data_IF_225059097836
#
_entry.id   IF_225059097836
#
_cell.length_a   1.000
_cell.length_b   1.000
_cell.length_c   1.000
_cell.angle_alpha   90.00
_cell.angle_beta   90.00
_cell.angle_gamma   90.00
#
_symmetry.space_group_name_H-M   'P 1'
#
loop_
_entity.id
_entity.type
_entity.pdbx_description
1 polymer ?
#
# COMPACT_ATOMS: atom_id res chain seq x y z
N UNK A 1 -14.05 -22.72 -48.92
CA UNK A 1 -13.07 -22.98 -48.27
C UNK A 1 -13.29 -21.60 -46.80
N UNK A 2 -13.68 -21.83 -45.55
CA UNK A 2 -14.06 -20.83 -44.62
C UNK A 2 -12.42 -20.34 -44.26
N UNK A 3 -12.37 -19.04 -44.03
CA UNK A 3 -11.23 -18.31 -43.32
C UNK A 3 -11.90 -18.07 -41.95
N UNK A 4 -11.30 -19.18 -40.93
CA UNK A 4 -12.00 -18.73 -39.66
C UNK A 4 -10.77 -17.80 -38.92
N UNK A 5 -11.21 -16.74 -39.09
CA UNK A 5 -9.77 -15.75 -37.73
C UNK A 5 -10.42 -16.24 -36.72
N UNK A 6 -9.53 -17.22 -36.25
CA UNK A 6 -8.71 -17.33 -34.59
C UNK A 6 -8.49 -15.89 -34.07
N UNK A 7 -9.81 -15.61 -33.42
CA UNK A 7 -9.67 -14.37 -32.57
C UNK A 7 -8.63 -15.28 -31.29
N UNK A 8 -8.12 -15.17 -31.02
CA UNK A 8 -7.48 -15.62 -29.86
C UNK A 8 -7.68 -14.41 -28.73
N UNK A 9 -8.70 -15.12 -28.06
CA UNK A 9 -9.83 -14.53 -27.02
C UNK A 9 -8.27 -13.92 -26.06
N UNK A 10 -7.64 -12.69 -25.66
CA UNK A 10 -6.66 -12.02 -24.99
C UNK A 10 -6.81 -12.24 -23.72
N UNK A 11 -6.18 -13.24 -23.07
CA UNK A 11 -6.70 -13.70 -21.56
C UNK A 11 -6.61 -12.62 -20.48
N UNK A 12 -7.68 -12.00 -19.79
CA UNK A 12 -7.52 -11.36 -18.94
C UNK A 12 -6.95 -11.42 -18.09
N UNK A 13 -6.03 -10.13 -18.00
CA UNK A 13 -4.73 -10.33 -16.28
C UNK A 13 -5.88 -10.39 -15.21
N UNK A 14 -5.05 -11.05 -13.97
CA UNK A 14 -5.64 -10.95 -12.73
C UNK A 14 -5.14 -10.26 -12.21
N UNK A 15 -5.72 -9.31 -11.15
CA UNK A 15 -5.11 -8.41 -9.88
C UNK A 15 -5.61 -8.94 -8.79
N UNK A 16 -4.77 -9.20 -8.03
CA UNK A 16 -5.17 -9.30 -6.35
C UNK A 16 -4.81 -8.16 -5.44
N UNK A 17 -5.65 -7.59 -4.75
CA UNK A 17 -5.69 -6.15 -3.85
C UNK A 17 -6.01 -6.01 -2.93
N UNK A 18 -5.27 -6.11 -2.06
CA UNK A 18 -4.99 -6.13 -0.44
C UNK A 18 -5.99 -4.96 0.09
N UNK A 19 -6.94 -5.19 1.09
CA UNK A 19 -7.48 -3.58 1.84
C UNK A 19 -8.17 -2.97 0.65
N UNK A 20 -9.29 -3.15 0.30
CA UNK A 20 -9.81 -2.56 -0.71
C UNK A 20 -11.23 -1.75 -0.08
N UNK A 21 -11.23 -1.96 0.99
CA UNK A 21 -12.50 -1.24 1.79
C UNK A 21 -12.47 0.01 2.01
N UNK A 22 -11.42 0.82 1.46
CA UNK A 22 -11.70 2.41 1.40
C UNK A 22 -10.02 2.65 0.80
N UNK A 23 -9.76 3.62 0.78
CA UNK A 23 -8.41 4.77 0.27
C UNK A 23 -8.07 4.21 -0.81
N UNK A 24 -6.51 4.07 -1.06
CA UNK A 24 -5.70 3.80 -1.96
C UNK A 24 -5.86 2.45 -2.92
N UNK A 25 -6.27 1.13 -1.49
CA UNK A 25 -7.10 -0.01 -1.94
C UNK A 25 -8.07 -0.12 -2.75
N UNK A 26 -9.25 0.80 -2.74
CA UNK A 26 -10.59 0.63 -3.01
C UNK A 26 -10.34 1.57 -4.53
N UNK A 27 -9.29 2.49 -4.65
CA UNK A 27 -9.16 3.32 -6.23
C UNK A 27 -8.42 2.74 -6.76
N UNK A 28 -7.34 1.99 -6.33
CA UNK A 28 -6.54 1.19 -7.46
C UNK A 28 -7.38 -0.07 -8.22
N UNK A 29 -8.38 -0.66 -6.83
CA UNK A 29 -9.05 -1.84 -7.42
C UNK A 29 -10.23 -1.26 -8.36
N UNK A 30 -11.06 -0.18 -8.77
CA UNK A 30 -11.57 0.39 -9.53
C UNK A 30 -10.64 1.28 -10.67
N UNK A 31 -9.39 1.42 -10.87
CA UNK A 31 -8.73 1.64 -11.94
C UNK A 31 -8.35 0.57 -12.67
N UNK A 32 -7.98 -0.31 -12.18
CA UNK A 32 -7.24 -1.46 -12.74
C UNK A 32 -8.35 -2.26 -13.46
N UNK A 33 -9.76 -2.37 -13.21
CA UNK A 33 -11.39 -2.50 -13.62
C UNK A 33 -11.36 -2.04 -14.51
N UNK A 34 -11.00 -0.68 -14.59
CA UNK A 34 -11.69 0.58 -15.70
C UNK A 34 -10.78 -0.07 -16.91
N UNK A 35 -9.09 -0.29 -16.49
CA UNK A 35 -8.16 -1.06 -17.64
C UNK A 35 -8.68 -2.07 -18.24
N UNK A 36 -9.97 -2.95 -18.09
CA UNK A 36 -10.02 -4.60 -18.23
C UNK A 36 -9.51 -5.50 -17.47
N UNK A 37 -8.95 -5.28 -16.27
CA UNK A 37 -7.79 -6.45 -15.44
C UNK A 37 -9.18 -6.60 -14.40
N UNK A 38 -9.42 -8.02 -14.35
CA UNK A 38 -10.42 -8.40 -13.39
C UNK A 38 -9.54 -8.29 -11.85
N UNK A 39 -10.27 -7.80 -10.76
CA UNK A 39 -9.90 -7.49 -9.79
C UNK A 39 -10.71 -8.52 -8.55
N UNK A 40 -9.35 -9.24 -8.12
CA UNK A 40 -9.91 -9.54 -6.53
C UNK A 40 -9.49 -9.19 -5.51
N UNK A 41 -10.58 -8.35 -5.31
CA UNK A 41 -11.01 -6.90 -4.13
C UNK A 41 -11.18 -7.48 -2.79
N UNK A 42 -9.74 -7.87 -2.14
CA UNK A 42 -9.95 -8.31 -0.48
C UNK A 42 -10.04 -7.62 0.24
N UNK A 43 -10.94 -7.74 1.47
CA UNK A 43 -10.64 -7.19 2.81
C UNK A 43 -11.29 -8.01 3.86
N UNK A 44 -10.95 -7.78 5.06
CA UNK A 44 -10.91 -8.81 6.06
C UNK A 44 -11.89 -8.77 6.57
N UNK A 45 -12.74 -8.16 6.20
CA UNK A 45 -14.62 -7.70 6.41
C UNK A 45 -15.10 -7.64 5.05
N UNK A 46 -16.02 -8.46 4.72
CA UNK A 46 -16.66 -8.38 3.40
C UNK A 46 -18.15 -7.65 3.65
N UNK A 47 -18.65 -7.44 4.67
CA UNK A 47 -19.85 -6.29 5.43
C UNK A 47 -19.11 -4.83 4.45
N UNK A 48 -17.60 -4.05 4.30
CA UNK A 48 -17.30 -3.47 3.67
C UNK A 48 -17.38 -3.09 2.54
N UNK A 49 -17.67 -3.93 1.80
CA UNK A 49 -17.66 -3.78 0.19
C UNK A 49 -18.30 -2.80 -0.54
N UNK A 50 -19.46 -2.24 0.24
CA UNK A 50 -20.52 -1.46 -0.29
C UNK A 50 -20.18 -0.13 -0.98
N UNK A 51 -18.94 0.27 -0.64
CA UNK A 51 -18.94 1.86 -1.05
C UNK A 51 -17.75 1.60 -2.53
N UNK A 52 -16.57 0.27 -2.50
CA UNK A 52 -16.15 -0.50 -3.81
C UNK A 52 -17.46 -0.61 -4.80
N UNK A 53 -18.44 -1.45 -4.43
CA UNK A 53 -19.90 -2.04 -5.09
C UNK A 53 -20.44 -1.05 -5.57
N UNK A 54 -21.07 -0.14 -4.86
CA UNK A 54 -21.83 1.50 -5.46
C UNK A 54 -20.72 1.64 -6.61
N UNK A 55 -19.85 1.93 -6.90
CA UNK A 55 -18.42 2.79 -7.29
C UNK A 55 -18.54 1.90 -8.95
N UNK A 56 -18.48 0.44 -8.61
CA UNK A 56 -18.20 -0.26 -9.70
C UNK A 56 -19.38 -0.28 -10.18
N UNK A 57 -20.43 -0.60 -10.02
CA UNK A 57 -21.98 -0.29 -10.72
C UNK A 57 -22.31 1.33 -11.36
N UNK A 58 -22.33 2.17 -10.45
CA UNK A 58 -22.01 3.30 -11.07
C UNK A 58 -21.03 3.61 -12.90
N UNK A 59 -19.86 3.12 -12.71
CA UNK A 59 -19.12 2.52 -13.75
C UNK A 59 -19.21 1.78 -14.53
N UNK A 60 -19.76 1.02 -14.41
CA UNK A 60 -20.01 -0.33 -15.34
C UNK A 60 -19.01 -1.16 -15.41
N UNK A 61 -18.04 -1.24 -14.28
CA UNK A 61 -17.23 -2.14 -14.11
C UNK A 61 -17.15 -3.36 -12.92
N UNK A 62 -18.83 -3.60 -12.38
CA UNK A 62 -19.06 -4.82 -11.80
C UNK A 62 -18.69 -5.92 -12.31
N UNK A 63 -18.50 -6.07 -13.15
CA UNK A 63 -18.36 -7.42 -14.04
C UNK A 63 -16.87 -8.10 -13.80
N UNK A 64 -15.98 -6.89 -13.02
CA UNK A 64 -14.70 -7.27 -12.94
C UNK A 64 -14.23 -6.88 -11.97
N UNK A 65 -15.01 -6.84 -10.62
CA UNK A 65 -14.62 -6.77 -9.38
C UNK A 65 -15.22 -8.22 -8.87
N UNK A 66 -14.35 -8.75 -8.19
CA UNK A 66 -14.78 -10.02 -7.26
C UNK A 66 -14.15 -10.03 -5.64
N UNK A 67 -15.14 -9.91 -5.14
CA UNK A 67 -14.96 -9.61 -3.66
C UNK A 67 -14.90 -10.82 -3.22
N UNK A 68 -13.43 -11.07 -1.96
CA UNK A 68 -13.04 -12.06 -1.54
C UNK A 68 -12.36 -11.73 0.16
N UNK A 69 -12.94 -12.54 1.29
CA UNK A 69 -12.43 -12.37 2.36
C UNK A 69 -11.16 -12.74 2.86
N UNK A 70 -10.15 -12.01 2.82
CA UNK A 70 -8.61 -11.74 3.01
C UNK A 70 -8.17 -11.12 4.30
N UNK A 71 -8.21 -11.76 5.61
CA UNK A 71 -7.42 -11.10 6.40
C UNK A 71 -5.62 -11.15 6.31
N UNK A 72 -4.67 -10.48 6.12
CA UNK A 72 -3.57 -10.89 6.47
C UNK A 72 -2.97 -10.97 7.18
N UNK A 73 -3.01 -10.95 8.31
CA UNK A 73 -2.79 -11.31 9.24
C UNK A 73 -3.43 -12.87 10.18
N UNK A 74 -4.23 -13.43 9.01
CA UNK A 74 -4.73 -14.98 9.16
C UNK A 74 -4.40 -15.88 7.98
N UNK A 75 -3.00 -16.90 8.23
CA UNK A 75 -2.22 -17.84 7.18
C UNK A 75 -3.55 -18.72 6.61
N UNK A 76 -4.39 -19.19 7.59
CA UNK A 76 -5.44 -19.68 7.03
C UNK A 76 -6.17 -18.87 5.82
N UNK A 77 -6.97 -17.74 6.10
CA UNK A 77 -7.52 -16.69 5.29
C UNK A 77 -6.69 -16.50 4.00
N UNK A 78 -5.58 -16.13 4.47
CA UNK A 78 -4.53 -16.32 2.94
C UNK A 78 -4.42 -17.68 2.24
N UNK A 79 -4.27 -18.86 2.56
CA UNK A 79 -3.97 -19.96 1.83
C UNK A 79 -5.28 -20.29 1.04
N UNK A 80 -6.90 -20.40 1.91
CA UNK A 80 -7.70 -20.60 1.39
C UNK A 80 -7.98 -19.33 0.04
N UNK A 81 -7.65 -17.80 0.55
CA UNK A 81 -7.90 -16.99 -0.80
C UNK A 81 -7.03 -17.10 -1.77
N UNK A 82 -5.27 -17.40 -1.98
CA UNK A 82 -5.07 -18.36 -2.94
C UNK A 82 -5.57 -19.11 -3.44
N UNK A 83 -5.82 -20.18 -3.00
CA UNK A 83 -6.03 -21.45 -3.56
C UNK A 83 -7.29 -21.00 -4.82
N UNK A 84 -8.41 -20.59 -3.60
CA UNK A 84 -9.66 -20.11 -4.65
C UNK A 84 -9.40 -19.61 -5.72
N UNK A 85 -8.37 -17.99 -5.51
CA UNK A 85 -8.05 -17.65 -7.06
C UNK A 85 -7.38 -18.29 -7.93
N UNK A 86 -6.22 -19.49 -7.54
CA UNK A 86 -5.64 -20.79 -8.42
C UNK A 86 -6.70 -21.37 -9.17
N UNK A 87 -7.42 -21.91 -8.29
CA UNK A 87 -8.82 -22.46 -8.90
C UNK A 87 -9.64 -22.09 -9.95
N UNK A 88 -9.83 -20.76 -9.47
CA UNK A 88 -10.89 -20.43 -10.60
C UNK A 88 -9.99 -19.56 -11.62
N UNK A 89 -8.84 -19.06 -11.66
CA UNK A 89 -8.59 -18.72 -12.56
C UNK A 89 -7.16 -18.62 -13.36
N UNK A 90 -6.12 -19.60 -12.65
CA UNK A 90 -5.03 -20.28 -12.52
C UNK A 90 -3.85 -19.40 -12.16
N UNK A 91 -4.11 -18.16 -12.57
CA UNK A 91 -3.04 -17.15 -12.42
C UNK A 91 -3.55 -15.92 -11.69
N UNK A 92 -2.19 -15.11 -11.16
CA UNK A 92 -2.06 -14.23 -10.20
C UNK A 92 -1.18 -12.76 -10.87
N UNK A 93 -1.81 -12.03 -12.00
CA UNK A 93 -0.66 -11.36 -12.72
C UNK A 93 0.28 -9.87 -12.15
N UNK A 94 -0.81 -9.52 -11.38
CA UNK A 94 -0.57 -8.47 -9.93
C UNK A 94 -1.00 -8.48 -8.69
N UNK A 95 -0.13 -8.66 -7.82
CA UNK A 95 -0.19 -8.36 -6.29
C UNK A 95 0.05 -6.88 -6.22
N UNK A 96 -0.99 -6.24 -5.70
CA UNK A 96 -1.03 -5.15 -4.83
C UNK A 96 -1.09 -5.01 -3.19
N UNK A 97 0.01 -5.52 -2.84
CA UNK A 97 0.03 -5.15 -1.08
C UNK A 97 -0.13 -3.54 -0.52
N UNK A 98 -1.59 -3.49 -0.26
CA UNK A 98 -1.89 -2.58 0.07
C UNK A 98 -2.40 -2.00 1.72
N UNK A 99 -2.95 -3.24 1.92
CA UNK A 99 -3.79 -3.71 3.43
C UNK A 99 -3.03 -3.29 4.44
N UNK A 100 -2.74 -1.98 5.35
CA UNK A 100 -2.28 -1.62 6.43
C UNK A 100 -2.75 -0.45 6.98
N UNK A 101 -2.37 0.14 8.33
CA UNK A 101 -2.93 0.84 9.19
C UNK A 101 -1.74 1.74 9.51
N UNK A 102 -1.64 2.95 10.08
CA UNK A 102 -0.95 3.67 10.76
C UNK A 102 -1.22 3.94 12.42
N UNK A 103 0.08 3.78 13.49
CA UNK A 103 -0.37 4.11 14.89
C UNK A 103 0.78 4.88 14.81
N UNK A 104 -0.01 6.15 15.62
CA UNK A 104 1.13 7.15 16.27
C UNK A 104 1.31 7.37 17.69
N UNK A 105 2.10 7.91 17.86
CA UNK A 105 2.52 8.37 19.64
C UNK A 105 4.09 8.41 19.49
N UNK A 106 4.13 8.81 21.16
CA UNK A 106 5.82 9.17 21.36
C UNK A 106 6.41 7.52 21.71
N UNK A 107 7.35 7.14 21.37
CA UNK A 107 7.79 5.92 21.40
C UNK A 107 7.66 5.40 22.31
N UNK A 108 7.74 5.67 24.21
CA UNK A 108 7.97 4.84 25.13
C UNK A 108 5.90 5.10 25.83
N UNK A 109 5.30 5.60 24.97
CA UNK A 109 3.70 5.53 25.28
C UNK A 109 3.03 4.96 24.65
N UNK A 110 3.94 4.30 23.29
CA UNK A 110 2.59 3.36 22.69
C UNK A 110 3.18 1.69 23.23
N UNK A 111 1.92 1.19 23.37
CA UNK A 111 1.94 -0.40 23.92
C UNK A 111 2.73 -0.91 23.28
N UNK A 112 3.64 -2.02 23.74
CA UNK A 112 5.13 -3.09 22.70
C UNK A 112 3.96 -3.11 21.73
N UNK A 113 2.37 -4.22 22.53
CA UNK A 113 1.77 -5.00 22.08
C UNK A 113 1.23 -4.20 20.55
N UNK A 114 0.63 -2.98 20.45
CA UNK A 114 0.63 -2.19 19.24
C UNK A 114 1.60 -2.30 18.29
N UNK A 115 2.53 -1.59 18.62
CA UNK A 115 4.19 -2.14 18.17
C UNK A 115 3.98 -3.31 17.25
N UNK A 116 3.46 -4.26 17.63
CA UNK A 116 3.46 -6.21 17.46
C UNK A 116 2.50 -5.80 16.03
N UNK A 117 1.12 -5.23 16.49
CA UNK A 117 0.27 -5.30 15.66
C UNK A 117 0.22 -4.59 14.62
N UNK A 118 1.04 -3.23 14.43
CA UNK A 118 1.49 -2.47 13.46
C UNK A 118 2.15 -3.20 12.35
N UNK A 119 2.88 -3.92 13.08
CA UNK A 119 4.12 -4.76 12.18
C UNK A 119 3.70 -5.75 11.81
N UNK A 120 2.63 -6.43 12.28
CA UNK A 120 1.88 -8.10 11.93
C UNK A 120 0.89 -7.58 10.71
N UNK A 121 0.58 -6.31 10.39
CA UNK A 121 -0.64 -6.32 9.58
C UNK A 121 0.29 -5.86 8.48
N UNK A 122 1.31 -4.66 8.74
CA UNK A 122 1.58 -3.87 7.87
C UNK A 122 3.01 -4.71 6.98
N UNK A 123 3.57 -5.52 7.56
CA UNK A 123 5.03 -6.34 7.37
C UNK A 123 4.50 -7.71 7.23
N UNK A 124 4.46 -8.41 8.55
CA UNK A 124 4.13 -9.86 8.39
C UNK A 124 3.33 -10.44 7.43
N UNK A 125 1.80 -9.85 7.63
CA UNK A 125 0.85 -9.91 6.70
C UNK A 125 0.76 -9.49 5.25
N UNK A 126 2.14 -8.45 4.86
CA UNK A 126 2.18 -8.53 3.35
C UNK A 126 3.66 -9.69 2.80
N UNK A 127 3.91 -9.82 3.66
CA UNK A 127 5.28 -10.92 3.16
C UNK A 127 4.48 -12.37 3.27
N UNK A 128 3.41 -12.26 4.11
CA UNK A 128 2.73 -14.10 4.04
C UNK A 128 2.04 -13.94 2.81
N UNK A 129 1.15 -13.08 2.12
CA UNK A 129 0.41 -12.68 1.26
C UNK A 129 1.71 -13.04 -0.18
N UNK A 130 2.29 -12.39 -0.08
CA UNK A 130 3.46 -12.41 -0.85
C UNK A 130 4.09 -13.77 -1.00
N UNK A 131 4.45 -14.55 0.02
CA UNK A 131 4.65 -15.82 -0.23
C UNK A 131 4.37 -16.84 -0.54
N UNK A 132 2.62 -16.73 -0.50
CA UNK A 132 1.85 -17.65 -0.82
C UNK A 132 1.36 -17.20 -2.67
N UNK A 133 1.86 -16.05 -3.17
CA UNK A 133 1.83 -15.68 -4.22
C UNK A 133 2.78 -15.85 -5.34
N UNK A 134 3.90 -15.89 -4.50
CA UNK A 134 5.44 -16.36 -5.46
C UNK A 134 5.19 -17.36 -6.24
N UNK A 135 4.93 -18.50 -5.88
CA UNK A 135 4.81 -19.80 -6.44
C UNK A 135 4.08 -19.45 -8.21
N UNK A 136 3.00 -19.10 -7.97
CA UNK A 136 2.11 -18.87 -9.12
C UNK A 136 2.61 -17.86 -9.86
N UNK A 137 3.87 -16.79 -9.88
CA UNK A 137 3.92 -15.52 -10.58
C UNK A 137 5.27 -16.50 -11.20
N UNK A 138 6.04 -17.41 -10.09
CA UNK A 138 7.29 -18.09 -10.43
C UNK A 138 6.84 -18.74 -11.60
N UNK A 139 6.46 -19.62 -11.90
CA UNK A 139 5.86 -20.77 -12.20
C UNK A 139 5.27 -19.78 -13.78
N UNK A 140 4.52 -18.92 -13.90
CA UNK A 140 3.79 -18.11 -15.12
C UNK A 140 5.21 -17.29 -15.67
N UNK A 141 6.31 -17.18 -15.24
CA UNK A 141 7.11 -16.53 -15.16
C UNK A 141 7.52 -15.20 -15.89
N UNK A 142 6.18 -14.48 -15.09
CA UNK A 142 5.41 -13.11 -15.38
C UNK A 142 5.03 -12.64 -14.45
N UNK A 143 5.02 -11.36 -13.43
CA UNK A 143 4.28 -10.93 -12.87
C UNK A 143 4.45 -9.33 -12.34
N UNK A 144 3.69 -8.67 -11.13
CA UNK A 144 4.09 -7.52 -10.54
C UNK A 144 3.49 -7.38 -9.52
N UNK A 145 4.29 -7.01 -8.69
CA UNK A 145 4.29 -6.78 -7.03
C UNK A 145 4.07 -5.87 -6.85
N UNK A 146 3.30 -4.97 -6.42
CA UNK A 146 3.01 -3.62 -6.32
C UNK A 146 3.12 -3.39 -4.50
N UNK A 147 4.00 -2.89 -3.89
CA UNK A 147 4.30 -2.86 -2.18
C UNK A 147 4.10 -1.43 -2.31
N UNK A 148 2.91 -1.13 -0.98
CA UNK A 148 2.18 0.30 -1.04
C UNK A 148 3.45 0.54 0.17
N UNK A 149 4.36 1.20 -0.26
CA UNK A 149 5.19 1.79 1.27
C UNK A 149 4.56 3.29 1.16
N UNK A 150 5.43 4.12 1.43
CA UNK A 150 5.35 6.08 1.83
C UNK A 150 6.58 6.56 1.94
N UNK A 151 6.01 7.51 1.75
CA UNK A 151 7.66 8.73 2.54
C UNK A 151 8.19 8.33 3.66
N UNK A 152 7.18 8.04 4.52
CA UNK A 152 7.64 8.02 5.76
C UNK A 152 8.32 6.17 5.87
N UNK A 153 8.45 5.37 4.85
CA UNK A 153 9.32 3.86 4.65
C UNK A 153 11.12 4.81 4.30
N UNK A 154 11.01 6.46 4.10
CA UNK A 154 12.49 6.79 3.73
C UNK A 154 12.80 7.54 4.70
N UNK A 155 12.11 8.67 5.52
CA UNK A 155 12.07 9.10 6.42
C UNK A 155 11.70 9.31 7.44
N UNK A 156 12.09 9.31 8.87
CA UNK A 156 11.25 9.02 10.47
C UNK A 156 10.97 10.36 10.49
N UNK A 157 9.24 10.68 11.12
CA UNK A 157 8.87 11.77 12.25
C UNK A 157 8.78 11.83 13.60
N UNK A 158 8.52 12.28 14.26
CA UNK A 158 8.77 12.22 15.79
C UNK A 158 6.83 12.17 15.90
N UNK A 159 6.35 11.29 16.53
CA UNK A 159 5.28 10.21 16.57
C UNK A 159 4.54 9.89 16.11
N UNK A 160 5.70 9.40 15.02
CA UNK A 160 5.47 8.35 14.13
C UNK A 160 5.66 7.09 13.85
N UNK A 161 6.64 6.44 15.03
CA UNK A 161 7.63 5.86 15.02
C UNK A 161 7.00 4.35 14.44
N UNK A 162 6.07 3.85 14.97
CA UNK A 162 5.59 2.38 14.61
C UNK A 162 5.16 2.33 13.28
N UNK A 163 4.52 3.15 12.89
CA UNK A 163 4.02 3.29 10.83
C UNK A 163 5.41 3.43 10.38
N UNK A 164 6.41 4.13 10.80
CA UNK A 164 7.70 4.80 9.80
C UNK A 164 8.50 3.75 10.13
N UNK A 165 8.67 2.44 11.22
CA UNK A 165 9.32 1.10 11.30
C UNK A 165 9.09 0.18 10.21
N UNK A 166 7.18 0.24 9.79
CA UNK A 166 6.84 -0.73 9.01
C UNK A 166 6.88 -0.61 7.70
N UNK A 167 7.05 0.61 7.38
CA UNK A 167 7.46 1.19 6.47
C UNK A 167 8.74 0.83 5.82
N UNK A 168 9.93 1.21 6.60
CA UNK A 168 11.10 1.09 6.11
C UNK A 168 11.46 -0.48 6.09
N UNK A 169 10.64 -1.16 6.51
CA UNK A 169 10.39 -2.52 6.60
C UNK A 169 10.60 -3.30 5.29
N UNK A 170 9.23 -2.82 4.89
CA UNK A 170 9.10 -2.80 3.25
C UNK A 170 9.73 -2.43 2.23
N UNK A 171 10.37 -1.27 2.68
CA UNK A 171 11.82 -1.09 1.24
C UNK A 171 12.61 -2.02 1.23
N UNK A 172 13.28 -2.58 2.39
CA UNK A 172 14.22 -3.57 2.03
C UNK A 172 13.60 -4.55 2.00
N UNK A 173 12.43 -5.10 2.21
CA UNK A 173 12.05 -6.12 1.96
C UNK A 173 12.08 -6.31 0.79
N UNK A 174 11.53 -5.23 0.10
CA UNK A 174 11.05 -4.86 -1.62
C UNK A 174 12.23 -5.13 -1.96
N UNK A 175 13.55 -4.89 -1.85
CA UNK A 175 14.88 -4.55 -1.99
C UNK A 175 15.50 -5.95 -2.63
N UNK A 176 15.35 -6.72 -1.40
CA UNK A 176 15.80 -8.04 -1.52
C UNK A 176 14.42 -8.71 -2.59
N UNK A 177 13.53 -9.01 -2.40
CA UNK A 177 12.66 -9.70 -3.25
C UNK A 177 13.06 -9.15 -4.72
N UNK A 178 13.11 -8.15 -5.38
CA UNK A 178 13.01 -7.67 -6.36
C UNK A 178 14.38 -8.16 -7.07
N UNK A 179 15.47 -8.61 -6.11
CA UNK A 179 16.91 -9.59 -6.75
C UNK A 179 16.41 -10.56 -7.22
N UNK A 180 15.53 -11.29 -5.91
CA UNK A 180 15.16 -12.44 -5.97
C UNK A 180 14.12 -13.29 -7.06
N UNK A 181 13.12 -12.41 -7.41
CA UNK A 181 12.59 -12.74 -8.51
C UNK A 181 12.60 -11.69 -10.08
N UNK A 182 14.39 -11.17 -10.05
CA UNK A 182 14.42 -10.95 -11.50
C UNK A 182 14.76 -12.01 -12.09
N UNK A 183 15.24 -13.15 -12.55
CA UNK A 183 14.89 -14.24 -13.16
C UNK A 183 13.70 -14.82 -13.76
N UNK A 184 12.98 -14.74 -12.84
CA UNK A 184 11.34 -14.83 -13.33
C UNK A 184 10.70 -14.17 -13.78
N UNK A 185 11.19 -12.61 -14.12
CA UNK A 185 10.54 -11.70 -15.08
C UNK A 185 9.58 -11.14 -13.99
N UNK A 186 9.43 -11.30 -12.74
CA UNK A 186 8.61 -10.67 -11.83
C UNK A 186 8.94 -8.90 -11.34
N UNK A 187 8.63 -8.77 -11.95
CA UNK A 187 8.49 -6.71 -11.09
C UNK A 187 8.37 -6.60 -10.09
N UNK A 188 9.10 -6.66 -9.06
CA UNK A 188 8.51 -5.88 -7.63
C UNK A 188 8.95 -4.57 -7.65
N UNK A 189 7.83 -3.56 -7.32
CA UNK A 189 7.72 -2.16 -7.16
C UNK A 189 6.87 -1.66 -6.22
N UNK A 190 7.69 -0.49 -5.64
CA UNK A 190 7.29 0.03 -4.01
C UNK A 190 6.78 1.21 -4.89
N UNK A 191 5.68 2.14 -4.04
CA UNK A 191 4.66 3.06 -4.45
C UNK A 191 5.14 3.44 -2.95
N UNK A 192 5.17 5.16 -3.05
CA UNK A 192 5.77 5.92 -2.20
C UNK A 192 5.09 7.28 -1.55
N UNK A 193 4.03 7.07 -1.84
CA UNK A 193 3.00 8.18 -1.06
C UNK A 193 3.37 9.72 -0.09
N UNK A 194 2.98 10.70 -0.51
CA UNK A 194 3.44 11.76 0.33
C UNK A 194 2.26 11.51 1.43
N UNK A 195 1.71 12.18 1.96
CA UNK A 195 0.32 12.76 2.37
C UNK A 195 -0.45 12.69 1.43
N UNK A 196 -1.72 12.27 1.67
CA UNK A 196 -2.71 12.29 0.80
C UNK A 196 -4.13 12.13 1.59
N UNK A 197 -5.76 12.64 0.89
CA UNK A 197 -7.13 12.32 1.49
C UNK A 197 -7.44 10.71 1.75
N UNK A 198 -6.61 10.39 2.79
CA UNK A 198 -7.13 8.78 3.00
C UNK A 198 -7.52 8.67 4.19
N UNK A 199 -8.87 7.71 4.72
CA UNK A 199 -8.94 7.39 5.56
C UNK A 199 -7.74 7.17 6.89
N UNK A 200 -6.53 6.61 6.10
CA UNK A 200 -5.45 6.40 7.22
C UNK A 200 -5.16 7.11 8.31
N UNK A 201 -5.12 8.62 7.81
CA UNK A 201 -4.64 9.55 8.80
C UNK A 201 -5.77 10.33 9.29
N UNK A 202 -6.82 9.81 8.76
CA UNK A 202 -8.21 10.70 9.84
C UNK A 202 -8.28 9.80 10.90
N UNK A 203 -8.01 8.17 10.71
CA UNK A 203 -7.90 6.80 11.87
C UNK A 203 -7.17 7.16 12.82
N UNK A 204 -5.46 7.30 11.87
CA UNK A 204 -4.41 7.24 12.58
C UNK A 204 -3.97 8.19 13.56
N UNK A 205 -4.34 9.38 12.98
CA UNK A 205 -4.68 10.60 13.84
C UNK A 205 -6.02 10.36 15.36
N UNK A 206 -7.00 10.04 15.13
CA UNK A 206 -7.62 9.79 16.01
C UNK A 206 -7.53 9.11 17.48
N UNK A 207 -6.03 7.91 16.79
CA UNK A 207 -5.63 7.07 17.74
C UNK A 207 -4.66 7.37 18.26
N UNK A 208 -4.30 8.57 17.77
CA UNK A 208 -2.38 8.58 18.18
C UNK A 208 -2.86 8.78 19.82
N UNK A 209 -1.72 7.71 20.45
CA UNK A 209 -1.57 7.68 22.01
C UNK A 209 -1.08 8.84 23.16
N UNK A 210 -1.96 9.16 23.21
CA UNK A 210 -1.40 10.21 24.49
C UNK A 210 -1.58 9.98 25.95
N UNK A 211 -1.06 11.02 26.53
CA UNK A 211 -0.77 10.45 27.96
C UNK A 211 -0.49 11.80 28.76
N UNK A 212 -1.52 11.84 30.05
CA UNK A 212 -1.98 13.17 30.83
C UNK A 212 -0.57 13.27 31.33
N UNK A 213 -0.18 15.25 30.80
CA UNK A 213 0.73 15.58 31.49
C UNK A 213 2.29 14.67 31.45
N UNK A 214 2.18 14.53 29.69
CA UNK A 214 3.68 14.12 29.28
C UNK A 214 4.82 15.19 29.09
N UNK A 215 5.90 14.82 29.63
CA UNK A 215 6.98 15.70 29.21
C UNK A 215 6.89 15.69 27.19
N UNK A 216 5.95 15.33 26.19
CA UNK A 216 6.45 15.17 24.98
C UNK A 216 4.91 16.34 24.33
N UNK A 217 3.75 16.21 25.59
CA UNK A 217 2.44 16.76 25.14
C UNK A 217 2.33 18.57 24.28
N UNK A 218 3.53 19.32 24.13
CA UNK A 218 3.71 20.30 23.17
C UNK A 218 3.85 19.44 22.04
N UNK A 219 4.99 18.71 21.65
CA UNK A 219 5.88 18.67 20.39
C UNK A 219 4.56 17.39 20.13
N UNK A 220 3.89 16.90 20.17
CA UNK A 220 2.56 15.99 20.05
C UNK A 220 1.31 16.57 19.53
N UNK A 221 0.80 17.66 20.09
CA UNK A 221 0.54 18.95 19.81
C UNK A 221 1.03 19.61 18.82
N UNK A 222 2.23 20.03 17.92
CA UNK A 222 2.95 20.61 16.97
C UNK A 222 2.74 19.05 15.58
N UNK A 223 2.38 17.80 15.92
CA UNK A 223 2.84 16.76 15.27
C UNK A 223 1.54 16.68 14.76
N UNK A 224 0.56 16.41 15.78
CA UNK A 224 -1.10 16.84 15.38
C UNK A 224 -1.73 18.43 14.32
N UNK A 225 -0.95 18.90 14.73
CA UNK A 225 -1.32 20.27 14.12
C UNK A 225 -0.54 19.88 12.45
N UNK A 226 0.57 19.41 12.53
CA UNK A 226 1.39 19.56 11.20
C UNK A 226 0.42 18.59 10.07
N UNK A 227 -0.03 16.91 10.82
CA UNK A 227 -0.47 16.28 10.20
C UNK A 227 -2.19 16.55 9.63
N UNK A 228 -2.90 17.44 10.45
CA UNK A 228 -4.58 17.90 10.35
C UNK A 228 -4.10 18.88 9.03
N UNK A 229 -2.77 19.85 9.02
CA UNK A 229 -2.90 21.10 8.03
C UNK A 229 -2.47 19.85 6.87
N UNK A 230 -1.69 18.61 6.87
CA UNK A 230 -1.57 18.15 5.76
C UNK A 230 -2.54 17.55 5.07
N UNK A 231 -3.39 16.73 5.89
CA UNK A 231 -4.36 16.25 5.37
C UNK A 231 -5.62 17.34 4.65
N UNK A 232 -5.57 18.32 5.33
CA UNK A 232 -6.72 19.98 4.29
C UNK A 232 -5.86 19.67 2.93
N UNK A 233 -4.59 19.86 3.51
CA UNK A 233 -3.99 20.57 1.67
C UNK A 233 -3.68 19.25 0.81
N UNK A 234 -3.94 17.92 1.41
CA UNK A 234 -3.36 16.91 0.48
C UNK A 234 -4.06 16.56 -0.88
N UNK A 235 -2.99 16.47 -1.78
CA UNK A 235 -3.88 15.95 -3.21
C UNK A 235 -4.96 14.77 -3.45
N UNK A 236 -5.43 14.60 -4.43
CA UNK A 236 -6.27 13.78 -5.00
C UNK A 236 -5.74 12.32 -4.90
N UNK A 237 -6.01 11.25 -4.12
CA UNK A 237 -5.42 10.10 -3.72
C UNK A 237 -5.36 9.38 -5.64
N UNK A 238 -6.54 9.70 -6.48
CA UNK A 238 -6.76 8.88 -7.38
C UNK A 238 -5.44 8.74 -8.25
N UNK A 239 -4.30 9.99 -7.96
CA UNK A 239 -2.81 10.32 -8.55
C UNK A 239 -2.45 8.60 -8.44
N UNK A 240 -2.54 8.33 -6.72
CA UNK A 240 -1.60 7.20 -6.85
C UNK A 240 -2.51 5.82 -7.49
N UNK A 241 -3.45 5.65 -6.95
CA UNK A 241 -4.17 4.58 -8.65
C UNK A 241 -4.17 4.93 -9.25
N UNK A 242 -4.01 5.90 -10.60
CA UNK A 242 -3.74 6.15 -11.51
C UNK A 242 -2.26 5.86 -11.84
N UNK A 243 -1.05 6.15 -11.19
CA UNK A 243 -0.14 5.88 -10.97
C UNK A 243 0.41 4.22 -11.06
N UNK A 244 -0.67 3.10 -10.14
CA UNK A 244 -0.35 2.23 -9.87
C UNK A 244 -0.84 1.18 -11.31
N UNK A 245 -2.28 2.01 -12.27
CA UNK A 245 -2.73 1.81 -13.42
C UNK A 245 -1.25 1.65 -14.35
N UNK A 246 -0.68 2.66 -14.08
CA UNK A 246 0.59 3.00 -15.39
C UNK A 246 1.75 2.08 -15.17
N UNK A 247 2.04 1.86 -14.05
CA UNK A 247 3.17 1.01 -13.75
C UNK A 247 2.88 -0.47 -13.89
N UNK A 248 1.65 -0.99 -14.27
CA UNK A 248 1.69 -2.44 -14.56
C UNK A 248 1.11 -2.36 -16.18
N UNK A 249 1.25 -1.70 -16.84
CA UNK A 249 1.76 -1.45 -17.91
C UNK A 249 3.16 -1.27 -19.05
N UNK A 250 4.11 -1.45 -17.78
CA UNK A 250 5.57 -0.82 -18.03
C UNK A 250 6.14 -2.02 -17.95
N UNK A 251 6.51 -2.70 -19.39
CA UNK A 251 7.62 -3.78 -19.43
C UNK A 251 8.70 -3.87 -18.49
N UNK A 252 9.33 -2.56 -17.84
CA UNK A 252 10.27 -2.56 -17.26
C UNK A 252 10.05 -1.34 -16.23
N UNK A 253 9.22 -1.66 -14.96
CA UNK A 253 9.13 -0.57 -14.13
C UNK A 253 10.47 -0.05 -13.00
N UNK A 254 10.54 1.03 -12.97
CA UNK A 254 11.59 1.54 -11.85
C UNK A 254 11.04 0.47 -10.45
N UNK A 255 11.96 0.24 -9.65
CA UNK A 255 11.47 -0.46 -8.08
C UNK A 255 11.03 1.06 -7.18
N UNK A 256 11.39 2.64 -7.16
CA UNK A 256 10.55 2.92 -6.23
C UNK A 256 9.53 4.37 -7.16
N UNK A 257 8.78 4.78 -6.94
CA UNK A 257 7.60 5.63 -7.41
C UNK A 257 7.07 6.73 -6.16
N UNK A 258 7.79 7.32 -6.23
CA UNK A 258 7.46 8.55 -4.85
C UNK A 258 6.47 9.29 -5.45
N UNK A 259 5.48 9.93 -5.53
CA UNK A 259 4.23 10.60 -5.22
C UNK A 259 3.62 11.39 -4.27
N UNK A 260 3.38 12.62 -4.54
CA UNK A 260 2.90 13.52 -3.44
C UNK A 260 3.82 14.59 -3.70
N UNK A 261 3.17 15.93 -3.70
CA UNK A 261 3.73 17.23 -3.28
C UNK A 261 5.01 17.00 -2.04
N UNK A 262 6.07 17.38 -2.70
CA UNK A 262 7.03 17.56 -1.81
C UNK A 262 7.95 16.27 -1.19
N UNK A 263 7.60 15.24 -1.56
CA UNK A 263 7.87 13.75 -1.93
C UNK A 263 9.24 13.67 -2.16
N UNK A 264 9.47 14.34 -3.32
CA UNK A 264 10.74 14.41 -4.13
C UNK A 264 11.99 15.36 -3.92
N UNK A 265 10.75 16.03 -2.80
CA UNK A 265 12.16 16.99 -2.23
C UNK A 265 12.70 16.77 -1.01
N UNK A 266 11.97 16.08 0.01
CA UNK A 266 12.31 15.32 1.36
C UNK A 266 13.60 14.17 0.80
N UNK A 267 13.08 13.19 -0.25
CA UNK A 267 14.07 11.79 -0.72
C UNK A 267 15.54 12.73 -0.84
N UNK A 268 15.41 14.04 -1.60
CA UNK A 268 16.85 14.86 -1.95
C UNK A 268 17.21 14.95 -1.37
N UNK A 269 16.28 15.94 -0.51
CA UNK A 269 17.47 16.67 1.10
C UNK A 269 17.72 15.55 1.90
N UNK A 270 17.22 14.13 1.90
CA UNK A 270 18.06 13.38 2.70
C UNK A 270 19.75 12.65 2.50
N UNK A 271 19.08 12.42 1.09
CA UNK A 271 20.67 12.14 0.03
C UNK A 271 21.60 13.35 0.15
N UNK A 272 21.25 14.32 0.36
CA UNK A 272 22.70 15.29 0.52
C UNK A 272 22.34 16.20 1.49
N UNK A 273 21.61 16.15 2.27
CA UNK A 273 21.27 17.41 3.31
C UNK A 273 22.35 16.37 4.55
N UNK A 274 23.17 17.27 5.45
CA UNK A 274 23.28 16.03 6.20
C UNK A 274 22.91 16.13 7.54
N UNK A 275 22.79 15.43 8.13
CA UNK A 275 21.78 14.75 9.73
C UNK A 275 21.62 15.85 10.29
N UNK A 276 22.61 16.92 10.53
CA UNK A 276 22.38 17.56 11.64
C UNK A 276 21.51 18.91 11.55
N UNK A 277 21.43 19.06 10.08
CA UNK A 277 20.84 20.37 9.60
C UNK A 277 18.99 19.97 8.97
N UNK A 278 18.98 18.39 8.71
CA UNK A 278 17.45 17.80 8.77
C UNK A 278 17.06 18.18 9.85
N UNK A 279 18.04 17.27 11.07
CA UNK A 279 17.48 17.07 12.70
C UNK A 279 17.03 18.87 13.28
N UNK A 280 17.80 20.23 12.82
CA UNK A 280 17.83 21.16 13.79
C UNK A 280 16.32 21.73 12.76
N UNK A 281 16.08 21.25 11.11
CA UNK A 281 14.86 22.17 10.61
C UNK A 281 13.59 21.45 11.41
N UNK A 282 13.67 19.75 11.51
CA UNK A 282 12.74 19.46 12.16
C UNK A 282 12.26 19.92 13.53
N UNK A 283 13.27 20.13 14.35
CA UNK A 283 13.11 20.39 15.62
C UNK A 283 12.65 21.75 15.70
N UNK A 284 13.40 22.92 15.12
CA UNK A 284 11.97 23.90 14.59
C UNK A 284 10.92 23.87 14.33
N UNK A 285 10.55 22.64 13.36
CA UNK A 285 9.09 23.24 13.17
C UNK A 285 7.90 22.34 14.20
N UNK A 286 8.96 21.51 15.00
CA UNK A 286 8.14 21.15 16.59
C UNK A 286 8.46 22.23 17.34
N UNK A 287 8.92 22.84 17.57
CA UNK A 287 8.59 23.93 18.86
C UNK A 287 7.65 24.94 18.61
N UNK A 288 7.23 25.58 17.26
CA UNK A 288 6.24 26.37 16.90
C UNK A 288 4.85 26.06 17.11
#
# INVERSE_FOLDING_TARGET
MSNQVKASSERKRIALVTGTSSGFGLLIAVSLAEKGIIVIATMRDLTRQVELARIAEQKGIADRIHYLQLDVTDTVSISTAIENIQAQYGTIDILVNNAGYAVGGFIEHVPIETWRAQLETNVFGLIAVTRAVLPIMREQKDGYIINMSSVSGLSAFPGYAPYATSKFAIEGFSESLRHEMADFNVKVVLVEPGSYRTSIWEKGLADIYTVPNSPYQSRLEAVLRYSRKSASSAPDPQEVADLVGRIVEKRSPKLRYAIGEGSHIMIWARKWVPWRVLEWVIGRALKS
#
